data_IF_866723466971
#
_entry.id   IF_866723466971
#
_cell.length_a   1.000
_cell.length_b   1.000
_cell.length_c   1.000
_cell.angle_alpha   90.00
_cell.angle_beta   90.00
_cell.angle_gamma   90.00
#
_symmetry.space_group_name_H-M   'P 1'
#
loop_
_entity.id
_entity.type
_entity.pdbx_description
1 polymer ?
#
# COMPACT_ATOMS: atom_id res chain seq x y z
N UNK A 1 4.55 1.27 -27.11
CA UNK A 1 5.96 2.62 -26.82
C UNK A 1 5.38 4.13 -26.06
N UNK A 2 4.54 4.57 -26.45
CA UNK A 2 3.89 5.65 -25.60
C UNK A 2 3.57 5.23 -24.04
N UNK A 3 3.26 4.33 -24.11
CA UNK A 3 2.81 4.13 -22.78
C UNK A 3 4.19 3.60 -21.84
N UNK A 4 5.08 2.87 -22.07
CA UNK A 4 6.44 2.53 -21.33
C UNK A 4 6.60 3.97 -21.49
N UNK A 5 6.97 5.33 -22.60
CA UNK A 5 7.55 6.50 -22.45
C UNK A 5 7.34 6.96 -21.40
N UNK A 6 6.00 7.31 -21.44
CA UNK A 6 4.91 8.14 -20.00
C UNK A 6 5.33 7.54 -19.04
N UNK A 7 5.36 6.13 -18.54
CA UNK A 7 5.96 5.25 -17.53
C UNK A 7 7.51 6.07 -17.14
N UNK A 8 8.34 6.17 -17.64
CA UNK A 8 9.71 6.41 -17.79
C UNK A 8 9.56 7.80 -17.38
N UNK A 9 9.12 8.90 -18.08
CA UNK A 9 9.05 9.88 -17.75
C UNK A 9 8.78 10.67 -15.93
N UNK A 10 7.26 9.58 -15.71
CA UNK A 10 6.65 9.70 -14.71
C UNK A 10 7.76 9.25 -13.42
N UNK A 11 8.30 8.01 -13.52
CA UNK A 11 9.37 7.74 -13.10
C UNK A 11 10.38 8.51 -12.98
N UNK A 12 11.30 8.85 -13.40
CA UNK A 12 12.17 10.13 -13.35
C UNK A 12 11.55 11.64 -12.71
N UNK A 13 10.69 11.85 -12.86
CA UNK A 13 9.88 12.82 -12.01
C UNK A 13 9.76 12.70 -10.82
N UNK A 14 9.60 11.04 -10.08
CA UNK A 14 9.12 10.77 -9.24
C UNK A 14 10.52 10.59 -8.27
N UNK A 15 11.53 9.97 -8.91
CA UNK A 15 13.17 10.28 -8.43
C UNK A 15 13.93 11.52 -8.34
N UNK A 16 13.41 12.67 -9.48
CA UNK A 16 14.15 13.54 -9.38
C UNK A 16 13.94 14.53 -8.26
N UNK A 17 11.87 14.87 -7.61
CA UNK A 17 11.60 15.43 -7.34
C UNK A 17 10.66 14.66 -5.61
N UNK A 18 10.70 13.30 -5.84
CA UNK A 18 10.52 12.88 -4.55
C UNK A 18 11.60 12.90 -2.94
N UNK A 19 10.51 13.64 -2.54
CA UNK A 19 11.68 13.53 -1.22
C UNK A 19 11.08 12.63 -0.42
N UNK A 20 11.19 11.25 0.21
CA UNK A 20 10.68 10.50 0.95
C UNK A 20 10.00 11.20 2.52
N UNK A 21 11.36 12.31 2.82
CA UNK A 21 10.93 12.84 3.90
C UNK A 21 9.75 13.85 4.51
N UNK A 22 9.22 14.01 3.24
CA UNK A 22 7.77 14.53 3.45
C UNK A 22 6.48 14.00 4.07
N UNK A 23 6.88 12.71 3.49
CA UNK A 23 5.87 11.63 3.98
C UNK A 23 6.16 11.61 5.59
N UNK A 24 6.90 10.71 5.56
CA UNK A 24 7.97 10.15 6.99
C UNK A 24 7.89 11.59 8.28
N UNK A 25 8.33 12.56 7.92
CA UNK A 25 8.29 13.68 8.76
C UNK A 25 7.21 14.37 8.89
N UNK A 26 6.32 14.74 10.08
CA UNK A 26 5.90 15.98 10.16
C UNK A 26 6.55 17.57 10.25
N UNK A 27 6.19 18.18 9.63
CA UNK A 27 6.06 19.74 9.61
C UNK A 27 5.39 20.62 10.70
N UNK A 28 6.31 21.57 11.04
CA UNK A 28 6.03 22.69 11.96
C UNK A 28 4.95 23.50 11.14
N UNK A 29 4.40 24.73 11.74
CA UNK A 29 3.89 25.83 10.96
C UNK A 29 4.91 26.86 10.35
N UNK A 30 5.98 26.84 10.75
CA UNK A 30 7.03 27.49 10.09
C UNK A 30 7.86 26.54 8.30
N UNK A 31 7.24 25.35 8.32
CA UNK A 31 7.71 24.43 7.62
C UNK A 31 8.83 23.90 7.93
N UNK A 32 9.42 23.87 9.09
CA UNK A 32 10.43 22.73 9.10
C UNK A 32 9.82 21.68 9.45
N UNK A 33 10.93 20.57 9.80
CA UNK A 33 10.69 19.06 10.10
C UNK A 33 10.84 18.82 11.48
N UNK A 34 10.21 17.75 12.28
CA UNK A 34 10.01 17.74 13.55
C UNK A 34 11.10 16.63 13.41
N UNK A 35 12.03 16.39 14.46
CA UNK A 35 13.27 15.07 14.86
C UNK A 35 14.23 15.07 13.30
N UNK A 36 14.49 16.22 12.72
CA UNK A 36 15.45 15.95 11.69
C UNK A 36 16.17 17.66 11.66
N UNK A 37 17.35 17.77 11.51
CA UNK A 37 18.00 18.92 11.28
C UNK A 37 18.01 19.82 12.71
N UNK A 38 17.34 20.94 12.39
CA UNK A 38 17.16 21.89 13.99
C UNK A 38 16.48 21.17 14.90
N UNK A 39 15.42 20.70 14.92
CA UNK A 39 14.66 20.04 15.68
C UNK A 39 14.64 18.38 16.02
N UNK A 40 15.91 18.26 15.36
CA UNK A 40 16.76 16.80 16.40
C UNK A 40 16.20 16.43 17.60
N UNK A 41 16.05 17.19 18.15
CA UNK A 41 15.76 16.62 19.91
C UNK A 41 14.05 16.86 19.77
N UNK A 42 13.18 17.10 19.20
CA UNK A 42 12.16 17.51 18.92
C UNK A 42 11.28 16.36 17.71
N UNK A 43 10.90 14.94 17.96
CA UNK A 43 10.56 14.63 17.09
C UNK A 43 9.31 14.52 17.09
N UNK A 44 8.64 14.99 17.88
CA UNK A 44 6.97 14.96 18.19
C UNK A 44 6.30 16.32 17.59
N UNK A 45 5.38 16.50 16.67
CA UNK A 45 4.46 17.31 16.33
C UNK A 45 3.13 16.89 17.52
N UNK A 46 3.01 19.03 18.27
CA UNK A 46 2.08 18.98 18.97
C UNK A 46 1.46 19.77 18.10
N UNK A 47 -0.53 20.01 17.89
CA UNK A 47 -1.40 20.73 17.73
C UNK A 47 -1.75 22.22 18.94
N UNK A 48 -1.84 23.02 18.47
CA UNK A 48 -2.31 24.12 19.63
C UNK A 48 -3.68 23.63 19.73
N UNK A 49 -4.60 23.68 19.05
CA UNK A 49 -6.18 22.73 19.18
C UNK A 49 -6.33 21.96 18.57
N UNK A 50 -6.19 20.28 18.57
CA UNK A 50 -6.38 19.79 17.77
C UNK A 50 -8.23 19.58 17.84
N UNK A 51 -8.93 20.35 18.29
CA UNK A 51 -10.42 20.44 18.38
C UNK A 51 -10.65 20.80 16.83
N UNK A 52 -10.54 22.54 16.90
CA UNK A 52 -10.28 23.45 15.62
C UNK A 52 -10.24 22.26 14.25
N UNK A 53 -9.00 21.25 14.15
CA UNK A 53 -8.43 20.65 13.12
C UNK A 53 -9.85 19.32 13.24
N UNK A 54 -10.42 19.25 14.24
CA UNK A 54 -11.27 17.90 13.62
C UNK A 54 -12.63 18.57 13.49
N UNK A 55 -13.43 19.98 13.67
CA UNK A 55 -14.51 20.51 12.96
C UNK A 55 -14.38 21.22 11.91
N UNK A 56 -12.98 21.43 10.93
CA UNK A 56 -12.42 21.61 10.41
C UNK A 56 -12.35 20.53 8.66
N UNK A 57 -12.14 19.25 9.16
CA UNK A 57 -12.16 18.51 8.54
C UNK A 57 -13.32 17.88 7.63
N UNK A 58 -13.60 18.59 6.59
CA UNK A 58 -14.00 18.17 5.51
C UNK A 58 -13.39 17.34 4.48
N UNK A 59 -14.09 16.45 4.80
CA UNK A 59 -13.22 14.83 3.90
C UNK A 59 -12.23 14.93 2.84
N UNK A 60 -13.00 16.55 1.71
CA UNK A 60 -12.03 16.99 0.69
C UNK A 60 -11.01 17.54 1.15
N UNK A 61 -11.27 18.34 2.11
CA UNK A 61 -9.19 19.40 2.30
C UNK A 61 -8.49 18.29 2.68
N UNK A 62 -8.72 17.03 3.48
CA UNK A 62 -7.95 16.66 3.97
C UNK A 62 -6.87 15.38 2.75
N UNK A 63 -7.73 15.37 1.53
CA UNK A 63 -6.56 15.08 0.14
C UNK A 63 -6.22 16.08 -0.43
N UNK A 64 -6.44 17.08 -0.61
CA UNK A 64 -6.00 18.12 -1.69
C UNK A 64 -4.44 19.21 -1.49
N UNK A 65 -4.69 19.63 -0.13
CA UNK A 65 -3.96 20.45 0.01
C UNK A 65 -2.68 19.82 1.47
N UNK A 66 -2.27 18.62 1.86
CA UNK A 66 -2.29 17.95 3.05
C UNK A 66 -2.85 18.40 4.18
N UNK A 67 -2.72 18.41 5.43
CA UNK A 67 -3.45 18.69 6.68
C UNK A 67 -2.77 20.04 7.09
N UNK A 68 -3.35 21.49 6.78
CA UNK A 68 -3.29 22.39 7.12
C UNK A 68 -4.85 22.93 7.98
N UNK A 69 -4.40 22.09 8.78
CA UNK A 69 -5.45 22.52 10.20
C UNK A 69 -5.15 24.48 10.71
N UNK A 70 -6.16 24.98 10.29
CA UNK A 70 -6.14 26.16 10.65
C UNK A 70 -5.66 26.42 12.16
N UNK A 71 -4.68 25.78 12.94
CA UNK A 71 -3.60 25.95 13.94
C UNK A 71 -2.64 25.86 13.85
N UNK A 72 -1.31 26.80 15.01
CA UNK A 72 -0.74 26.69 15.02
C UNK A 72 0.58 24.75 15.93
N UNK A 73 1.25 24.43 14.72
CA UNK A 73 1.60 23.46 15.32
C UNK A 73 3.28 23.44 15.32
N UNK A 74 3.51 22.68 16.65
CA UNK A 74 5.19 22.83 17.29
C UNK A 74 5.63 22.02 17.47
N UNK A 75 7.01 21.73 17.52
CA UNK A 75 7.62 20.14 17.56
C UNK A 75 8.32 20.27 19.03
N UNK A 76 7.50 19.12 19.49
CA UNK A 76 7.70 18.97 20.76
C UNK A 76 8.91 17.48 21.06
N UNK A 77 9.79 17.55 22.33
CA UNK A 77 10.32 16.52 22.89
C UNK A 77 9.17 15.18 23.53
N UNK A 78 9.14 15.63 24.53
CA UNK A 78 7.55 14.75 24.78
C UNK A 78 6.23 15.22 24.58
N UNK A 79 5.63 14.33 24.44
CA UNK A 79 3.85 14.65 24.24
C UNK A 79 3.45 15.22 25.79
N UNK A 80 2.26 15.97 26.09
CA UNK A 80 1.83 16.21 27.38
C UNK A 80 0.99 14.85 27.77
N UNK A 81 1.12 14.61 28.93
CA UNK A 81 0.50 13.45 29.39
C UNK A 81 -0.47 13.90 30.69
N UNK A 82 -0.60 15.05 31.13
CA UNK A 82 -1.43 15.59 31.46
C UNK A 82 -2.21 16.67 31.49
N UNK A 83 -3.75 16.94 31.43
CA UNK A 83 -4.39 18.10 31.00
C UNK A 83 -3.97 19.64 32.15
N UNK A 84 -4.11 20.44 31.19
CA UNK A 84 -3.70 21.90 31.71
C UNK A 84 -4.34 23.08 30.76
N UNK A 85 -5.25 23.88 31.53
CA UNK A 85 -5.70 25.27 30.82
C UNK A 85 -4.72 26.16 31.58
N UNK A 86 -4.80 27.46 30.76
CA UNK A 86 -4.77 28.91 31.66
C UNK A 86 -5.08 28.55 32.28
N UNK A 87 -5.05 29.05 33.96
CA UNK A 87 -5.80 29.34 35.10
C UNK A 87 -6.29 30.72 35.10
N UNK A 88 -7.64 30.99 35.71
CA UNK A 88 -8.30 32.44 35.58
C UNK A 88 -7.42 33.30 36.05
N UNK A 89 -5.84 33.35 36.81
CA UNK A 89 -5.36 33.84 38.17
C UNK A 89 -4.19 34.52 36.63
N UNK A 90 -4.15 33.60 35.70
CA UNK A 90 -3.00 34.33 34.43
C UNK A 90 -3.84 35.44 33.74
N UNK A 91 -5.29 35.87 33.59
CA UNK A 91 -5.93 37.31 32.99
C UNK A 91 -6.03 38.12 34.13
N UNK A 92 -5.06 38.02 35.40
CA UNK A 92 -5.26 39.36 36.52
C UNK A 92 -3.92 40.32 35.47
N UNK A 93 -3.81 41.77 35.85
CA UNK A 93 -2.98 42.59 35.42
C UNK A 93 -1.54 42.61 36.15
N UNK A 94 -0.69 42.05 36.18
CA UNK A 94 0.35 41.90 36.70
C UNK A 94 0.84 40.46 36.95
N UNK A 95 0.32 39.49 36.47
CA UNK A 95 0.54 38.15 36.42
C UNK A 95 1.81 37.91 34.99
N UNK A 96 3.22 37.04 35.54
CA UNK A 96 3.88 36.85 34.48
C UNK A 96 3.52 35.71 33.68
N UNK A 97 3.80 36.00 32.66
CA UNK A 97 3.02 34.79 31.47
C UNK A 97 4.06 33.56 31.75
N UNK A 98 5.47 33.81 31.98
CA UNK A 98 6.79 32.85 32.35
C UNK A 98 6.15 31.79 33.59
N UNK A 99 5.97 32.41 34.18
CA UNK A 99 5.10 31.09 35.70
C UNK A 99 3.80 30.48 35.29
N UNK A 100 3.03 30.69 34.54
CA UNK A 100 1.89 30.06 34.14
C UNK A 100 2.28 29.23 32.68
N UNK A 101 3.06 29.34 31.68
CA UNK A 101 3.29 28.95 30.24
C UNK A 101 4.32 28.23 30.21
N UNK A 102 4.68 27.14 30.23
CA UNK A 102 5.77 25.90 29.42
C UNK A 102 6.59 26.45 28.54
N UNK A 103 7.52 27.06 28.20
CA UNK A 103 8.09 27.34 27.03
C UNK A 103 8.38 26.01 25.95
N UNK A 104 8.52 24.75 26.46
CA UNK A 104 8.85 23.78 25.44
C UNK A 104 7.26 23.77 24.53
N UNK A 105 6.11 23.87 24.76
CA UNK A 105 5.37 23.88 24.50
C UNK A 105 4.61 25.35 23.52
N UNK A 106 5.16 26.29 23.79
CA UNK A 106 5.54 27.52 22.68
C UNK A 106 6.36 27.60 21.59
N UNK A 107 5.74 28.45 20.52
CA UNK A 107 6.45 28.47 19.31
C UNK A 107 8.28 28.99 19.51
N UNK A 108 8.99 28.31 19.36
CA UNK A 108 10.24 28.86 19.41
C UNK A 108 10.79 30.34 18.91
N UNK A 109 10.14 30.71 18.43
CA UNK A 109 10.42 32.21 17.60
C UNK A 109 9.78 33.33 19.08
N UNK A 110 9.20 32.64 20.24
CA UNK A 110 9.10 33.39 20.91
C UNK A 110 9.69 32.98 22.66
N UNK A 111 10.14 33.97 23.50
CA UNK A 111 10.51 33.51 24.71
C UNK A 111 9.91 34.03 25.86
N UNK A 112 9.38 33.34 26.56
CA UNK A 112 8.58 33.82 27.82
C UNK A 112 8.59 34.79 28.87
N UNK A 113 10.32 35.21 28.91
CA UNK A 113 11.25 35.51 29.45
C UNK A 113 11.08 37.57 29.47
N UNK A 114 11.03 37.47 27.82
CA UNK A 114 11.26 39.11 27.49
C UNK A 114 10.01 39.68 27.54
N UNK A 115 8.92 39.25 27.11
CA UNK A 115 7.53 39.59 27.18
C UNK A 115 6.89 40.56 27.83
N UNK A 116 6.47 41.49 27.20
CA UNK A 116 5.92 42.51 27.15
C UNK A 116 4.08 42.63 27.47
N UNK A 117 3.62 41.24 26.31
CA UNK A 117 2.39 40.37 26.16
C UNK A 117 1.24 40.23 27.58
N UNK A 118 0.47 40.71 27.29
CA UNK A 118 -0.31 39.47 28.16
C UNK A 118 -1.02 38.41 28.02
N UNK A 119 -1.39 37.42 29.03
CA UNK A 119 -1.46 35.72 28.63
C UNK A 119 -2.60 35.88 27.47
N UNK A 120 -3.15 37.09 27.30
CA UNK A 120 -4.99 36.79 26.32
C UNK A 120 -3.80 37.20 24.90
N UNK A 121 -2.67 38.19 24.48
CA UNK A 121 -2.06 38.33 23.71
C UNK A 121 -1.61 37.33 23.15
N UNK A 122 -0.78 36.67 24.16
CA UNK A 122 -0.35 35.26 23.85
C UNK A 122 -0.91 34.76 23.24
N UNK A 123 -1.86 33.96 23.58
CA UNK A 123 -2.96 32.99 23.54
C UNK A 123 -3.78 33.14 22.15
N UNK A 124 -4.34 34.93 21.93
CA UNK A 124 -4.90 35.85 20.47
C UNK A 124 -3.69 35.47 19.25
N UNK A 125 -2.77 35.28 19.60
CA UNK A 125 -1.61 35.41 18.59
C UNK A 125 -1.30 34.26 18.36
N UNK A 126 -1.71 33.20 18.93
CA UNK A 126 -1.31 31.51 18.74
C UNK A 126 -0.12 31.70 19.00
N UNK A 127 1.09 32.07 20.14
CA UNK A 127 2.16 31.57 20.58
C UNK A 127 1.95 30.74 21.76
N UNK A 128 1.74 30.51 22.01
CA UNK A 128 1.24 29.50 23.05
C UNK A 128 -0.18 28.94 23.56
N UNK A 129 -0.30 27.53 23.41
CA UNK A 129 -1.58 26.87 23.55
C UNK A 129 -2.34 27.19 24.96
N UNK A 130 -3.69 27.58 24.98
CA UNK A 130 -4.79 27.98 25.96
C UNK A 130 -4.81 26.97 26.96
N UNK A 131 -5.08 25.73 26.10
CA UNK A 131 -4.93 23.76 26.71
C UNK A 131 -4.31 23.40 26.25
N UNK A 132 -3.74 22.44 26.73
CA UNK A 132 -3.38 21.25 26.16
C UNK A 132 -3.72 19.78 27.09
N UNK A 133 -4.30 18.85 26.47
CA UNK A 133 -4.89 17.58 26.96
C UNK A 133 -3.49 16.47 26.49
N UNK A 134 -4.34 15.35 28.13
CA UNK A 134 -3.32 13.97 27.51
C UNK A 134 -3.26 13.60 26.46
N UNK A 135 -1.79 13.40 25.87
CA UNK A 135 -1.69 12.39 24.48
C UNK A 135 -0.78 11.68 24.10
N UNK A 136 -0.70 10.90 23.72
CA UNK A 136 0.47 9.93 23.50
C UNK A 136 0.94 10.08 21.95
N UNK A 137 2.57 9.94 22.03
CA UNK A 137 3.41 10.06 20.58
C UNK A 137 3.02 8.74 19.54
N UNK A 138 2.31 8.80 18.80
CA UNK A 138 2.28 7.93 17.79
C UNK A 138 2.98 8.67 16.45
N UNK A 139 4.07 8.11 15.94
CA UNK A 139 4.61 8.50 14.32
C UNK A 139 5.13 10.09 14.20
N UNK A 140 5.79 10.59 15.78
CA UNK A 140 6.13 11.99 15.78
C UNK A 140 5.11 12.82 15.66
N UNK A 141 3.72 12.30 16.41
CA UNK A 141 2.15 13.27 16.55
C UNK A 141 1.92 13.08 17.76
N UNK A 142 1.49 14.14 18.32
CA UNK A 142 0.98 13.87 19.43
C UNK A 142 -0.71 13.82 19.21
N UNK A 143 -1.33 12.82 19.39
CA UNK A 143 -2.76 12.32 19.34
C UNK A 143 -3.07 12.41 20.78
N UNK A 144 -4.79 12.40 20.83
CA UNK A 144 -5.61 12.21 22.20
C UNK A 144 -5.44 10.61 22.64
N UNK A 145 -4.93 10.23 23.62
CA UNK A 145 -5.39 9.20 23.81
C UNK A 145 -6.90 8.35 24.00
N UNK A 146 -7.20 7.38 22.88
CA UNK A 146 -8.32 6.75 23.24
C UNK A 146 -8.80 6.13 24.85
N UNK A 147 -8.18 5.74 25.72
CA UNK A 147 -7.81 4.52 26.45
C UNK A 147 -7.33 5.42 27.80
N UNK A 148 -8.03 4.82 28.87
CA UNK A 148 -7.94 5.02 29.86
C UNK A 148 -7.79 6.81 31.07
N UNK A 149 -7.29 6.53 32.66
CA UNK A 149 -7.55 7.32 33.30
C UNK A 149 -7.49 8.97 32.93
N UNK A 150 -7.43 9.07 31.72
CA UNK A 150 -6.64 10.60 30.71
C UNK A 150 -8.18 11.23 30.51
N UNK A 151 -9.70 10.90 30.71
CA UNK A 151 -10.73 11.63 30.67
C UNK A 151 -10.99 11.16 31.76
N UNK A 152 -10.73 11.18 32.94
CA UNK A 152 -11.45 10.89 34.76
C UNK A 152 -11.57 12.70 34.89
N UNK A 153 -13.00 12.65 35.86
CA UNK A 153 -13.22 13.96 35.92
C UNK A 153 -11.89 14.59 37.07
N UNK A 154 -11.14 13.57 37.76
CA UNK A 154 -10.44 13.93 38.58
C UNK A 154 -8.61 15.03 37.93
N UNK A 155 -8.91 14.36 37.12
CA UNK A 155 -7.91 14.71 35.69
C UNK A 155 -8.04 16.26 35.12
N UNK A 156 -9.35 16.78 35.04
CA UNK A 156 -9.63 17.98 34.47
C UNK A 156 -10.04 18.93 35.29
N UNK A 157 -9.66 20.06 35.61
CA UNK A 157 -9.50 21.34 36.30
C UNK A 157 -11.07 21.92 35.98
N UNK A 158 -11.61 21.81 37.09
CA UNK A 158 -13.06 22.47 37.19
C UNK A 158 -13.62 23.54 36.44
N UNK A 159 -12.41 24.36 36.43
CA UNK A 159 -12.17 25.84 35.35
C UNK A 159 -12.04 25.88 34.32
N UNK A 160 -12.27 24.73 33.43
CA UNK A 160 -12.70 24.63 32.04
C UNK A 160 -14.29 23.65 31.45
N UNK A 161 -14.67 24.46 30.97
CA UNK A 161 -16.65 24.29 30.66
C UNK A 161 -16.38 24.60 29.26
N UNK A 162 -17.26 24.02 28.27
CA UNK A 162 -17.40 24.13 27.01
C UNK A 162 -18.65 25.11 27.04
N UNK A 163 -18.72 26.24 26.53
CA UNK A 163 -20.22 27.06 26.36
C UNK A 163 -21.26 26.83 26.66
N UNK A 164 -21.94 26.33 27.61
CA UNK A 164 -23.49 25.79 27.47
C UNK A 164 -23.26 24.07 28.28
N UNK A 165 -22.07 23.95 28.58
CA UNK A 165 -22.28 22.61 29.35
C UNK A 165 -21.51 22.26 30.53
N UNK A 166 -22.27 21.72 31.46
CA UNK A 166 -21.48 21.45 32.82
C UNK A 166 -20.47 20.36 32.19
N UNK A 167 -19.64 20.48 33.54
CA UNK A 167 -18.06 19.45 33.88
C UNK A 167 -18.32 18.01 33.15
N UNK A 168 -19.19 17.51 33.82
CA UNK A 168 -19.90 15.90 33.09
C UNK A 168 -20.25 16.09 31.50
N UNK A 169 -21.01 17.40 31.07
CA UNK A 169 -21.17 17.20 29.86
C UNK A 169 -19.85 17.83 28.45
N UNK A 170 -19.34 18.37 29.36
CA UNK A 170 -17.53 18.91 28.55
C UNK A 170 -17.14 17.95 28.21
N UNK A 171 -16.95 16.90 29.38
CA UNK A 171 -16.00 15.52 29.44
C UNK A 171 -16.29 14.87 28.19
N UNK A 172 -17.83 14.38 28.27
CA UNK A 172 -17.99 13.36 27.07
C UNK A 172 -18.16 13.88 25.71
N UNK A 173 -18.76 15.64 25.66
CA UNK A 173 -18.51 15.90 24.08
C UNK A 173 -17.07 15.90 23.57
N UNK A 174 -15.98 16.06 24.60
CA UNK A 174 -14.46 15.97 24.34
C UNK A 174 -14.40 14.49 24.13
N UNK A 175 -14.93 13.33 24.59
CA UNK A 175 -14.65 12.52 24.81
C UNK A 175 -14.72 11.66 23.15
N UNK A 176 -16.42 12.65 22.96
CA UNK A 176 -16.81 12.14 21.75
C UNK A 176 -16.22 12.33 20.28
N UNK A 177 -15.56 13.20 20.71
CA UNK A 177 -14.89 13.97 19.31
C UNK A 177 -13.44 13.62 19.62
N UNK A 178 -13.37 13.23 20.57
CA UNK A 178 -11.71 12.32 20.34
C UNK A 178 -11.90 11.13 20.06
N UNK A 179 -12.83 10.32 20.16
CA UNK A 179 -13.45 8.89 19.51
C UNK A 179 -13.62 9.51 17.90
N UNK A 180 -14.33 10.28 17.25
CA UNK A 180 -13.94 10.46 15.65
C UNK A 180 -12.74 10.78 15.57
N UNK A 181 -12.20 11.88 16.20
CA UNK A 181 -10.72 12.66 15.34
C UNK A 181 -9.74 11.50 15.77
N UNK A 182 -9.52 10.45 16.55
CA UNK A 182 -8.69 9.16 16.78
C UNK A 182 -8.55 8.54 15.49
N UNK A 183 -10.13 8.10 15.70
CA UNK A 183 -10.54 6.69 14.61
C UNK A 183 -9.98 7.85 12.93
N UNK A 184 -9.75 8.49 12.78
CA UNK A 184 -9.58 9.71 12.00
C UNK A 184 -8.41 8.98 11.43
N UNK A 185 -7.38 9.67 12.53
CA UNK A 185 -6.30 9.34 12.37
C UNK A 185 -5.35 8.84 12.74
N UNK A 186 -5.86 7.06 13.21
CA UNK A 186 -5.47 5.99 13.16
C UNK A 186 -5.68 5.38 11.99
N UNK A 187 -6.22 5.54 11.18
CA UNK A 187 -6.61 4.99 9.49
C UNK A 187 -5.39 5.80 8.88
N UNK A 188 -4.92 7.34 9.24
CA UNK A 188 -3.71 7.50 8.46
C UNK A 188 -2.40 6.85 8.77
N UNK A 189 -1.99 6.74 10.55
CA UNK A 189 -1.19 6.33 11.04
C UNK A 189 -0.71 4.75 10.18
N UNK A 190 -2.24 3.96 10.53
CA UNK A 190 -1.56 2.48 9.86
C UNK A 190 -1.18 2.32 8.30
N UNK A 191 -1.62 3.69 7.23
CA UNK A 191 -0.81 3.63 6.35
C UNK A 191 0.25 4.63 6.48
N UNK A 192 1.19 5.54 7.25
CA UNK A 192 2.13 5.89 7.21
C UNK A 192 2.93 4.93 8.05
N UNK A 193 2.32 3.79 9.01
CA UNK A 193 3.36 2.84 9.41
C UNK A 193 3.85 1.76 7.97
N UNK A 194 2.66 1.46 7.42
CA UNK A 194 3.08 0.99 6.23
C UNK A 194 4.26 1.50 5.07
N UNK A 195 4.22 2.60 4.94
CA UNK A 195 5.24 3.42 4.57
C UNK A 195 6.52 3.48 4.89
N UNK A 196 6.45 3.88 6.46
CA UNK A 196 8.22 2.86 6.95
C UNK A 196 8.56 1.89 6.56
N UNK A 197 8.01 1.02 6.42
CA UNK A 197 8.40 -0.31 6.32
C UNK A 197 8.62 -0.83 5.17
N UNK A 198 7.86 -0.28 3.89
CA UNK A 198 8.47 0.04 2.68
C UNK A 198 9.59 0.87 2.73
N UNK A 199 10.07 2.01 3.26
CA UNK A 199 11.16 3.02 3.29
C UNK A 199 12.38 2.25 3.98
N UNK A 200 12.25 1.69 4.67
CA UNK A 200 13.00 0.99 5.36
C UNK A 200 13.82 -0.80 5.00
N UNK A 201 12.85 -0.85 4.03
CA UNK A 201 12.58 -2.08 3.52
C UNK A 201 13.28 -2.16 1.96
N UNK A 202 13.23 -0.88 1.55
CA UNK A 202 13.35 -0.65 -0.06
C UNK A 202 14.58 -1.30 -0.85
N UNK A 203 15.55 -1.97 -0.06
CA UNK A 203 17.01 -2.51 -0.94
C UNK A 203 16.25 -4.03 -0.98
N UNK A 204 15.69 -4.85 0.00
CA UNK A 204 15.16 -6.01 0.13
C UNK A 204 14.12 -6.03 -1.43
N UNK A 205 13.05 -4.91 -1.35
CA UNK A 205 12.04 -5.51 -2.19
C UNK A 205 12.97 -5.15 -3.85
N UNK A 206 13.95 -4.38 -4.00
CA UNK A 206 14.38 -3.83 -5.54
C UNK A 206 15.79 -5.44 -5.59
N UNK A 207 16.28 -5.84 -4.49
CA UNK A 207 16.80 -7.30 -4.65
C UNK A 207 15.38 -8.11 -5.06
N UNK A 208 14.31 -8.02 -4.29
CA UNK A 208 13.17 -9.12 -4.99
C UNK A 208 12.97 -9.24 -6.31
N UNK A 209 12.80 -7.70 -6.92
CA UNK A 209 12.32 -7.61 -8.18
C UNK A 209 13.90 -7.95 -9.15
N UNK A 210 14.90 -7.84 -9.19
CA UNK A 210 15.92 -8.27 -10.06
C UNK A 210 16.08 -9.65 -10.05
N UNK A 211 15.45 -10.23 -8.92
CA UNK A 211 15.89 -12.10 -8.52
C UNK A 211 14.43 -12.33 -9.85
N UNK A 212 13.11 -11.43 -9.64
CA UNK A 212 12.20 -12.16 -10.44
C UNK A 212 12.32 -11.64 -11.63
N UNK A 213 13.21 -10.47 -12.27
CA UNK A 213 13.31 -10.34 -13.45
C UNK A 213 14.61 -11.58 -13.72
N UNK A 214 15.69 -12.04 -13.10
CA UNK A 214 16.36 -12.48 -13.70
C UNK A 214 15.79 -13.80 -13.68
N UNK A 215 14.78 -14.70 -12.95
CA UNK A 215 13.81 -15.77 -13.17
C UNK A 215 13.49 -15.53 -14.41
N UNK A 216 12.62 -14.59 -14.58
CA UNK A 216 11.59 -14.49 -15.89
C UNK A 216 12.35 -15.22 -17.08
N UNK A 217 13.86 -14.35 -16.98
CA UNK A 217 14.61 -14.31 -18.40
C UNK A 217 14.89 -15.70 -18.51
N UNK A 218 15.29 -16.36 -17.28
CA UNK A 218 15.79 -17.54 -16.98
C UNK A 218 14.73 -19.00 -17.93
N UNK A 219 13.52 -18.48 -17.29
CA UNK A 219 12.53 -18.98 -18.07
C UNK A 219 11.92 -19.01 -19.44
N UNK A 220 12.92 -17.64 -19.92
CA UNK A 220 12.46 -17.36 -21.47
C UNK A 220 13.20 -17.76 -22.05
N UNK A 221 14.88 -18.34 -21.47
CA UNK A 221 15.58 -18.92 -22.75
C UNK A 221 15.19 -19.92 -22.30
N UNK A 222 14.79 -20.95 -21.73
CA UNK A 222 14.17 -22.52 -20.97
C UNK A 222 13.41 -22.60 -22.18
N UNK A 223 12.84 -22.16 -22.21
CA UNK A 223 11.57 -22.25 -23.14
C UNK A 223 12.02 -22.37 -24.51
N UNK A 224 12.70 -21.61 -24.73
CA UNK A 224 13.51 -20.98 -26.12
C UNK A 224 14.52 -22.70 -26.76
N UNK A 225 14.79 -22.76 -25.70
CA UNK A 225 15.60 -24.40 -25.84
C UNK A 225 14.65 -25.73 -26.07
N UNK A 226 13.92 -25.74 -25.30
CA UNK A 226 12.81 -26.60 -25.24
C UNK A 226 12.07 -27.12 -26.06
N UNK A 227 11.81 -25.72 -27.02
CA UNK A 227 10.69 -25.76 -27.90
C UNK A 227 11.12 -26.69 -29.10
N UNK A 228 12.52 -26.03 -29.69
CA UNK A 228 13.03 -27.26 -30.87
C UNK A 228 13.00 -28.48 -30.46
N UNK A 229 13.89 -28.78 -29.34
CA UNK A 229 13.88 -30.30 -29.05
C UNK A 229 12.30 -30.84 -29.32
N UNK A 230 11.67 -30.68 -28.60
CA UNK A 230 10.05 -31.12 -28.72
C UNK A 230 9.56 -30.73 -30.12
N UNK A 231 9.55 -30.05 -30.94
CA UNK A 231 9.27 -29.91 -32.33
C UNK A 231 10.59 -31.24 -32.84
N UNK A 232 11.62 -31.79 -32.72
CA UNK A 232 12.18 -32.68 -33.53
C UNK A 232 11.69 -34.20 -33.04
N UNK A 233 11.74 -33.91 -31.59
CA UNK A 233 10.94 -34.97 -31.18
C UNK A 233 9.68 -35.62 -31.42
N UNK A 234 8.70 -34.53 -32.16
CA UNK A 234 7.38 -35.01 -32.42
C UNK A 234 7.21 -35.31 -34.30
N UNK A 235 8.29 -34.19 -34.39
CA UNK A 235 8.68 -34.86 -36.00
C UNK A 235 9.19 -35.78 -36.48
N UNK A 236 9.98 -36.56 -35.34
CA UNK A 236 10.45 -38.13 -35.82
C UNK A 236 9.79 -39.20 -35.11
N UNK A 237 8.85 -38.63 -34.18
CA UNK A 237 7.67 -39.76 -33.61
C UNK A 237 6.54 -39.99 -34.30
N UNK A 238 5.90 -38.57 -35.38
CA UNK A 238 5.07 -38.75 -36.18
C UNK A 238 5.49 -39.60 -37.70
N UNK A 239 7.15 -39.38 -38.01
CA UNK A 239 7.34 -40.16 -39.32
C UNK A 239 7.58 -41.55 -38.39
N UNK A 240 7.83 -42.25 -37.61
CA UNK A 240 8.51 -43.41 -36.90
C UNK A 240 7.34 -44.12 -36.79
N UNK A 241 5.92 -43.31 -36.63
CA UNK A 241 4.43 -44.44 -36.00
C UNK A 241 3.56 -44.40 -38.14
N UNK A 242 4.05 -43.70 -38.58
CA UNK A 242 3.59 -43.52 -40.01
C UNK A 242 4.76 -44.64 -40.66
N UNK A 243 5.60 -44.40 -41.09
CA UNK A 243 6.76 -46.18 -41.36
C UNK A 243 5.83 -47.28 -40.79
N UNK A 244 5.84 -47.02 -39.25
CA UNK A 244 5.17 -48.52 -38.88
C UNK A 244 3.68 -48.73 -39.15
N UNK A 245 3.10 -47.83 -39.33
CA UNK A 245 1.55 -48.20 -40.06
C UNK A 245 1.88 -48.64 -41.37
N UNK A 246 2.82 -48.08 -42.30
CA UNK A 246 2.52 -48.31 -43.89
C UNK A 246 3.29 -49.55 -43.87
N UNK A 247 4.44 -50.66 -42.66
CA UNK A 247 5.02 -51.83 -42.59
C UNK A 247 4.00 -52.91 -42.35
N UNK A 248 3.30 -52.21 -41.04
CA UNK A 248 1.68 -53.38 -40.91
C UNK A 248 0.64 -53.52 -41.70
N UNK A 249 0.70 -52.48 -42.55
CA UNK A 249 -0.36 -53.03 -43.46
C UNK A 249 0.05 -53.42 -44.54
N UNK A 250 1.28 -53.53 -45.22
CA UNK A 250 1.69 -54.31 -46.36
C UNK A 250 1.99 -55.78 -45.54
N UNK A 251 2.20 -55.92 -44.71
CA UNK A 251 2.19 -57.16 -44.18
C UNK A 251 1.11 -58.05 -44.51
N UNK A 252 -0.15 -57.03 -43.82
CA UNK A 252 -0.94 -57.53 -43.63
C UNK A 252 -1.69 -57.78 -44.78
N UNK A 253 -1.80 -56.66 -45.94
CA UNK A 253 -1.80 -56.75 -47.11
C UNK A 253 -1.48 -58.68 -48.05
N UNK A 254 0.19 -58.70 -47.45
CA UNK A 254 0.48 -59.86 -48.15
C UNK A 254 0.03 -61.17 -47.64
N UNK A 255 -0.42 -60.86 -46.58
CA UNK A 255 -1.15 -62.15 -45.61
C UNK A 255 -2.62 -62.79 -46.57
N UNK A 256 -3.24 -61.47 -46.94
CA UNK A 256 -4.50 -61.76 -47.87
C UNK A 256 -4.52 -61.51 -48.87
N UNK A 257 -3.06 -61.56 -49.57
CA UNK A 257 -3.04 -61.58 -50.91
C UNK A 257 -3.59 -63.13 -51.60
N UNK A 258 -3.53 -63.59 -50.53
CA UNK A 258 -4.03 -65.69 -50.94
C UNK A 258 -5.58 -65.28 -50.69
N UNK A 259 -5.78 -64.72 -50.15
CA UNK A 259 -7.60 -64.83 -50.10
C UNK A 259 -8.78 -64.18 -51.56
N UNK A 260 -9.71 -64.73 -51.58
CA UNK A 260 -10.26 -64.94 -52.79
C UNK A 260 -11.56 -63.69 -52.39
N UNK A 261 -11.45 -62.87 -51.38
CA UNK A 261 -13.04 -62.33 -51.15
C UNK A 261 -12.27 -60.41 -51.49
N UNK A 262 -13.22 -60.13 -52.39
CA UNK A 262 -13.30 -59.04 -52.93
C UNK A 262 -14.95 -57.94 -52.41
N UNK A 263 -14.58 -56.76 -52.43
CA UNK A 263 -15.54 -56.08 -51.63
C UNK A 263 -16.95 -56.15 -52.24
N UNK A 264 -16.99 -56.46 -53.14
CA UNK A 264 -18.32 -57.09 -53.80
C UNK A 264 -18.90 -58.22 -53.24
N UNK A 265 -18.10 -59.06 -52.44
CA UNK A 265 -19.11 -60.47 -52.20
C UNK A 265 -19.82 -60.10 -50.74
N UNK A 266 -19.28 -59.18 -49.83
CA UNK A 266 -19.22 -58.51 -48.45
C UNK A 266 -20.41 -57.50 -48.59
N UNK A 267 -22.01 -57.74 -48.33
CA UNK A 267 -23.06 -57.04 -47.95
C UNK A 267 -22.90 -56.28 -47.00
N UNK A 268 -23.23 -55.53 -46.94
CA UNK A 268 -23.47 -54.09 -45.61
C UNK A 268 -23.71 -54.69 -44.13
N UNK A 269 -22.35 -54.86 -43.75
CA UNK A 269 -22.10 -55.97 -42.13
C UNK A 269 -21.83 -54.51 -40.89
N UNK A 270 -22.23 -54.89 -39.92
CA UNK A 270 -22.37 -53.54 -38.86
C UNK A 270 -20.95 -54.62 -37.65
N UNK A 271 -20.20 -55.76 -38.41
CA UNK A 271 -19.19 -56.40 -38.01
C UNK A 271 -17.84 -55.81 -38.39
N UNK A 272 -17.06 -54.98 -37.54
CA UNK A 272 -15.56 -54.63 -38.39
C UNK A 272 -14.47 -55.86 -38.38
N UNK A 273 -14.89 -56.68 -37.87
CA UNK A 273 -14.05 -58.18 -38.06
C UNK A 273 -13.77 -58.41 -39.75
N UNK A 274 -14.90 -58.21 -40.29
CA UNK A 274 -15.33 -58.79 -41.38
C UNK A 274 -14.82 -58.08 -43.04
N UNK A 275 -14.46 -56.60 -42.24
CA UNK A 275 -14.08 -55.59 -43.35
C UNK A 275 -12.26 -55.73 -43.28
N UNK A 276 -11.57 -56.17 -41.98
CA UNK A 276 -10.61 -55.85 -41.80
C UNK A 276 -9.63 -57.22 -42.66
N UNK A 277 -11.18 -58.33 -43.08
CA UNK A 277 -10.29 -59.60 -43.53
C UNK A 277 -10.67 -59.27 -45.55
N UNK A 278 -10.92 -58.05 -45.42
CA UNK A 278 -10.42 -57.43 -47.16
C UNK A 278 -9.52 -57.13 -47.76
N UNK A 279 -8.79 -57.96 -48.95
CA UNK A 279 -7.65 -56.96 -49.40
C UNK A 279 -8.10 -55.25 -49.64
N UNK A 280 -9.03 -55.09 -50.32
CA UNK A 280 -9.24 -53.89 -50.94
C UNK A 280 -9.27 -52.62 -49.89
N UNK A 281 -9.54 -52.94 -48.41
CA UNK A 281 -9.60 -52.21 -47.33
C UNK A 281 -8.28 -51.99 -46.83
N UNK A 282 -7.55 -52.60 -46.46
CA UNK A 282 -6.00 -52.68 -46.31
C UNK A 282 -5.31 -51.60 -47.11
N UNK A 283 -5.34 -51.72 -48.72
CA UNK A 283 -5.12 -50.89 -49.83
C UNK A 283 -5.41 -49.57 -49.23
N UNK A 284 -6.22 -49.73 -49.49
CA UNK A 284 -7.14 -47.77 -49.12
C UNK A 284 -6.55 -47.15 -48.40
N UNK A 285 -6.66 -48.26 -46.80
CA UNK A 285 -5.76 -47.87 -45.20
C UNK A 285 -4.09 -47.39 -45.68
N UNK A 286 -3.69 -48.06 -46.44
CA UNK A 286 -2.41 -47.76 -46.85
C UNK A 286 -1.89 -46.12 -47.38
N UNK A 287 -3.01 -46.24 -48.65
CA UNK A 287 -3.00 -44.80 -49.58
C UNK A 287 -3.27 -43.59 -48.26
N UNK A 288 -3.98 -43.80 -47.53
CA UNK A 288 -4.40 -42.94 -46.89
C UNK A 288 -3.52 -42.29 -45.82
N UNK A 289 -2.56 -43.51 -44.96
CA UNK A 289 -1.60 -43.23 -44.18
C UNK A 289 -0.79 -42.34 -45.04
N UNK A 290 -0.21 -42.74 -46.19
CA UNK A 290 0.78 -42.35 -47.20
C UNK A 290 0.34 -40.91 -47.35
N UNK A 291 -0.52 -40.82 -47.73
CA UNK A 291 -1.31 -39.31 -47.62
C UNK A 291 -0.95 -38.10 -46.74
N UNK A 292 -1.38 -39.22 -45.24
CA UNK A 292 -1.25 -38.47 -44.34
C UNK A 292 0.13 -38.12 -43.88
N UNK A 293 0.63 -38.50 -43.56
CA UNK A 293 2.56 -38.73 -43.53
C UNK A 293 3.19 -37.41 -44.43
N UNK A 294 2.57 -37.76 -46.08
CA UNK A 294 2.90 -36.41 -46.83
C UNK A 294 2.54 -35.18 -46.80
N UNK A 295 1.39 -34.73 -45.90
CA UNK A 295 0.92 -33.61 -45.38
C UNK A 295 1.87 -33.29 -44.15
N UNK A 296 2.23 -34.19 -43.76
CA UNK A 296 2.84 -33.63 -42.42
C UNK A 296 4.58 -33.19 -42.52
N UNK A 297 5.04 -33.43 -44.21
CA UNK A 297 6.88 -33.33 -44.39
C UNK A 297 6.68 -32.00 -45.05
#
# INVERSE_FOLDING_TARGET
MLIIAGYMVVGVLAWLYGDPRHVLYPRNSTGMFCGVGQNNDKPNLMYFDIIKCATATNIMAAALQGLQCPTTQVCVKTCPSEFWNLPPSAHFPGAKPADFFNQDYCVPSFQLKDTKYSAMDIVNKELCPLFYMPTTSVLGRCLPSLGGNAYNPSNLPSNFTLPGLDVNGTLAAIRNATGDVTNSFNIKDVGLRIFEDFAKSWQWIVAGLVIAMVVSVLFLLLLRFTAPVLVWVLIIGVLAVGAFGIWYCYNEYMSLASSSLNFSNVGLTTNVQVYLQVRDTWLAFCESLHFATFVFQ
#
